data_IF_995240360489
#
_entry.id   IF_995240360489
#
_cell.length_a   1.000
_cell.length_b   1.000
_cell.length_c   1.000
_cell.angle_alpha   90.00
_cell.angle_beta   90.00
_cell.angle_gamma   90.00
#
_symmetry.space_group_name_H-M   'P 1'
#
loop_
_entity.id
_entity.type
_entity.pdbx_description
1 polymer ?
#
# COMPACT_ATOMS: atom_id res chain seq x y z
N UNK A 1 -8.36 -4.81 -18.83
CA UNK A 1 -9.12 -5.47 -17.87
C UNK A 1 -8.43 -5.57 -16.14
N UNK A 2 -9.48 -5.63 -15.33
CA UNK A 2 -8.59 -5.73 -13.82
C UNK A 2 -7.32 -6.76 -13.85
N UNK A 3 -6.60 -6.01 -13.63
CA UNK A 3 -4.92 -7.03 -13.11
C UNK A 3 -4.90 -7.26 -11.86
N UNK A 4 -4.50 -8.13 -11.14
CA UNK A 4 -4.29 -8.92 -10.43
C UNK A 4 -2.89 -9.48 -10.13
N UNK A 5 -2.45 -8.76 -8.66
CA UNK A 5 -1.09 -9.49 -8.07
C UNK A 5 -1.64 -10.29 -7.59
N UNK A 6 -1.01 -12.19 -7.77
CA UNK A 6 -1.77 -13.17 -6.97
C UNK A 6 -0.24 -13.90 -5.88
N UNK A 7 -0.66 -14.47 -4.84
CA UNK A 7 0.22 -15.35 -3.93
C UNK A 7 -0.23 -16.59 -3.68
N UNK A 8 0.56 -17.61 -3.85
CA UNK A 8 0.09 -18.88 -3.95
C UNK A 8 1.45 -19.54 -3.45
N UNK A 9 0.75 -20.64 -2.50
CA UNK A 9 1.83 -21.89 -2.03
C UNK A 9 1.42 -23.22 -2.78
N UNK A 10 2.64 -23.75 -2.40
CA UNK A 10 3.34 -24.91 -2.85
C UNK A 10 4.18 -25.78 -2.31
N UNK A 11 3.66 -26.69 -0.87
CA UNK A 11 4.78 -26.85 0.17
C UNK A 11 5.25 -25.49 0.39
N UNK A 12 6.66 -25.72 0.68
CA UNK A 12 7.80 -24.18 1.20
C UNK A 12 7.39 -23.75 0.54
N UNK A 13 6.97 -23.35 -1.18
CA UNK A 13 7.15 -22.40 -2.33
C UNK A 13 6.53 -21.60 -1.79
N UNK A 14 6.65 -20.11 -1.97
CA UNK A 14 5.80 -18.99 -2.25
C UNK A 14 6.05 -18.62 -3.59
N UNK A 15 4.99 -18.58 -4.61
CA UNK A 15 4.69 -17.91 -6.16
C UNK A 15 4.13 -16.81 -6.01
N UNK A 16 4.37 -15.64 -6.95
CA UNK A 16 3.79 -14.85 -6.96
C UNK A 16 3.89 -14.75 -8.90
N UNK A 17 2.48 -13.88 -8.88
CA UNK A 17 2.18 -13.95 -10.42
C UNK A 17 0.98 -12.85 -10.54
N UNK A 18 1.00 -12.30 -11.81
CA UNK A 18 0.09 -10.91 -12.20
C UNK A 18 -0.56 -11.42 -13.30
N UNK A 19 -2.00 -11.59 -13.32
CA UNK A 19 -2.95 -11.99 -14.49
C UNK A 19 -4.05 -11.28 -14.24
N UNK A 20 -4.59 -10.68 -15.93
CA UNK A 20 -5.49 -10.18 -16.25
C UNK A 20 -6.86 -11.08 -16.00
N UNK A 21 -8.44 -10.24 -15.34
CA UNK A 21 -9.14 -11.27 -15.30
C UNK A 21 -9.99 -10.47 -15.26
N UNK A 22 -11.29 -11.03 -15.24
CA UNK A 22 -12.42 -10.28 -15.76
C UNK A 22 -13.47 -9.74 -14.05
N UNK A 23 -13.17 -10.50 -13.34
CA UNK A 23 -13.25 -10.26 -11.70
C UNK A 23 -12.67 -11.15 -10.76
N UNK A 24 -12.39 -10.67 -9.67
CA UNK A 24 -12.05 -12.08 -8.50
C UNK A 24 -12.48 -13.52 -8.40
N UNK A 25 -13.51 -13.36 -8.96
CA UNK A 25 -14.01 -14.60 -8.79
C UNK A 25 -14.25 -15.37 -10.14
N UNK A 26 -13.83 -14.61 -11.41
CA UNK A 26 -13.37 -15.54 -12.97
C UNK A 26 -11.97 -15.99 -12.34
N UNK A 27 -11.30 -15.02 -11.74
CA UNK A 27 -9.54 -15.20 -11.42
C UNK A 27 -9.39 -16.83 -10.36
N UNK A 28 -10.30 -16.50 -9.55
CA UNK A 28 -10.44 -18.04 -8.11
C UNK A 28 -10.66 -19.08 -9.00
N UNK A 29 -12.01 -18.96 -9.64
CA UNK A 29 -12.75 -20.36 -10.75
C UNK A 29 -11.41 -20.54 -11.59
N UNK A 30 -10.97 -19.94 -12.21
CA UNK A 30 -10.02 -20.70 -12.58
C UNK A 30 -8.95 -21.52 -12.21
N UNK A 31 -8.13 -20.28 -11.34
CA UNK A 31 -6.74 -20.51 -10.77
C UNK A 31 -7.06 -22.49 -9.78
N UNK A 32 -8.37 -22.43 -9.51
CA UNK A 32 -9.05 -23.43 -8.78
C UNK A 32 -9.07 -24.35 -10.13
N UNK A 33 -9.49 -24.33 -11.46
CA UNK A 33 -9.29 -25.42 -12.20
C UNK A 33 -7.88 -25.84 -12.63
N UNK A 34 -7.03 -24.91 -12.93
CA UNK A 34 -5.84 -25.10 -13.70
C UNK A 34 -4.97 -25.45 -12.41
N UNK A 35 -4.72 -24.87 -11.42
CA UNK A 35 -3.51 -25.02 -10.31
C UNK A 35 -3.78 -26.25 -9.11
N UNK A 36 -2.67 -26.28 -8.68
CA UNK A 36 -2.89 -27.55 -7.12
C UNK A 36 -2.30 -26.26 -6.14
N UNK A 37 -1.62 -25.23 -6.39
CA UNK A 37 -1.28 -24.42 -5.30
C UNK A 37 -2.09 -23.58 -4.98
N UNK A 38 -2.31 -23.48 -3.52
CA UNK A 38 -3.52 -23.01 -2.90
C UNK A 38 -3.09 -21.20 -2.86
N UNK A 39 -3.95 -20.75 -3.14
CA UNK A 39 -4.36 -19.02 -3.61
C UNK A 39 -4.23 -18.69 -1.64
N UNK A 40 -3.31 -17.98 -1.67
CA UNK A 40 -3.29 -17.06 -0.20
C UNK A 40 -3.60 -15.85 -0.14
N UNK A 41 -3.40 -14.66 -1.42
CA UNK A 41 -3.99 -13.52 -1.66
C UNK A 41 -4.01 -12.86 -2.94
N UNK A 42 -4.97 -11.97 -3.16
CA UNK A 42 -5.41 -11.47 -4.12
C UNK A 42 -5.32 -10.48 -3.87
N UNK A 43 -4.48 -8.88 -4.83
CA UNK A 43 -4.35 -7.79 -4.64
C UNK A 43 -5.45 -7.35 -6.29
N UNK A 44 -5.89 -6.53 -6.19
CA UNK A 44 -6.43 -6.10 -7.52
C UNK A 44 -5.51 -5.12 -7.87
N UNK A 45 -4.82 -4.69 -8.63
CA UNK A 45 -3.88 -3.35 -8.76
C UNK A 45 -4.06 -2.43 -9.86
N UNK A 46 -4.50 -1.20 -9.14
CA UNK A 46 -4.75 -0.05 -10.02
C UNK A 46 -3.20 0.98 -9.91
N UNK A 47 -3.31 1.23 -11.45
CA UNK A 47 -2.02 1.65 -11.68
C UNK A 47 -2.75 3.24 -11.97
N UNK A 48 -2.68 4.46 -11.11
CA UNK A 48 -2.99 5.45 -11.02
C UNK A 48 -2.21 6.32 -12.14
N UNK A 49 -1.35 6.20 -12.64
CA UNK A 49 -0.38 6.90 -13.81
C UNK A 49 0.59 6.35 -14.70
N UNK A 50 -0.40 6.28 -15.76
CA UNK A 50 0.54 5.43 -16.81
C UNK A 50 0.91 6.82 -17.76
N UNK A 51 0.89 7.68 -17.59
CA UNK A 51 0.86 9.07 -18.97
C UNK A 51 1.37 10.15 -18.06
N UNK A 52 1.93 10.08 -16.50
CA UNK A 52 3.13 11.21 -16.20
C UNK A 52 4.67 10.62 -16.04
N UNK A 53 5.44 11.85 -16.03
CA UNK A 53 6.69 11.31 -16.05
C UNK A 53 6.88 11.45 -14.59
N UNK A 54 8.18 10.13 -13.99
CA UNK A 54 8.22 10.60 -12.57
C UNK A 54 9.39 11.96 -12.11
N UNK A 55 8.68 12.33 -11.02
CA UNK A 55 9.73 13.51 -10.67
C UNK A 55 10.96 13.73 -10.71
N UNK A 56 11.74 14.52 -11.45
CA UNK A 56 13.26 14.43 -11.27
C UNK A 56 13.64 14.40 -9.71
N UNK A 57 14.79 14.02 -9.47
CA UNK A 57 16.00 13.26 -8.52
C UNK A 57 16.30 14.65 -8.18
N UNK A 58 15.72 16.02 -7.62
CA UNK A 58 16.20 17.18 -7.24
C UNK A 58 16.94 17.24 -5.69
N UNK A 59 17.08 15.58 -5.26
CA UNK A 59 17.05 16.56 -3.84
C UNK A 59 16.59 16.99 -2.74
N UNK A 60 15.16 17.89 -3.49
CA UNK A 60 14.85 18.53 -2.81
C UNK A 60 13.60 18.04 -1.78
N UNK A 61 13.71 17.15 -1.28
CA UNK A 61 13.16 16.26 -0.33
C UNK A 61 13.82 15.97 1.49
N UNK A 62 12.90 15.30 2.11
CA UNK A 62 13.61 15.18 3.56
C UNK A 62 12.84 13.53 3.06
N UNK A 63 14.25 12.72 3.82
CA UNK A 63 14.17 11.14 3.65
C UNK A 63 13.29 10.78 3.38
N UNK A 64 12.45 10.90 4.51
CA UNK A 64 11.18 10.06 5.52
C UNK A 64 10.35 10.62 6.31
N UNK A 65 9.19 9.85 6.37
CA UNK A 65 8.78 9.96 7.47
C UNK A 65 7.70 8.73 7.78
N UNK A 66 7.95 8.89 9.34
CA UNK A 66 7.40 7.36 9.62
C UNK A 66 5.95 7.82 10.85
N UNK A 67 5.56 7.13 10.83
CA UNK A 67 3.89 6.97 11.52
C UNK A 67 3.41 6.07 12.31
N UNK A 68 2.83 6.23 13.07
CA UNK A 68 2.04 5.21 13.64
C UNK A 68 0.71 5.00 13.88
N UNK A 69 -0.88 5.06 12.46
CA UNK A 69 -2.00 5.48 12.83
C UNK A 69 -2.69 3.84 13.79
N UNK A 70 -3.43 4.51 14.62
CA UNK A 70 -4.26 3.93 15.84
C UNK A 70 -5.65 3.95 15.50
N UNK A 71 -6.81 2.88 15.41
CA UNK A 71 -8.14 3.43 14.96
C UNK A 71 -8.64 2.85 16.60
N UNK A 72 -10.09 3.66 16.58
CA UNK A 72 -10.93 3.49 17.57
C UNK A 72 -10.74 1.80 18.01
N UNK A 73 -10.92 0.90 17.83
CA UNK A 73 -10.62 -0.26 17.50
C UNK A 73 -9.49 -0.91 18.20
N UNK A 74 -8.01 -0.16 18.76
CA UNK A 74 -6.71 -0.56 19.16
C UNK A 74 -6.18 -0.97 17.82
N UNK A 75 -6.72 -0.81 16.37
CA UNK A 75 -6.03 -1.59 15.20
C UNK A 75 -4.74 -0.68 14.96
N UNK A 76 -4.10 -0.72 15.20
CA UNK A 76 -2.95 0.09 14.89
C UNK A 76 -1.84 -0.39 13.14
N UNK A 77 -1.65 0.25 12.20
CA UNK A 77 -0.56 -0.10 11.38
C UNK A 77 0.66 1.33 11.13
N UNK A 78 1.63 1.15 10.55
CA UNK A 78 2.53 1.49 10.27
C UNK A 78 2.44 2.24 9.14
N UNK A 79 2.07 3.25 8.98
CA UNK A 79 2.80 4.31 8.01
C UNK A 79 4.04 4.81 7.18
N UNK A 80 4.51 4.69 6.15
CA UNK A 80 5.84 4.85 5.56
C UNK A 80 6.10 5.36 4.50
N UNK A 81 6.79 6.52 4.60
CA UNK A 81 6.58 7.63 3.36
C UNK A 81 7.72 7.92 2.77
N UNK A 82 8.24 8.23 1.67
CA UNK A 82 9.47 8.36 1.46
C UNK A 82 9.63 9.87 0.52
N UNK A 83 10.50 10.46 0.32
CA UNK A 83 10.75 11.84 -0.53
C UNK A 83 9.92 12.67 -0.31
N UNK A 84 10.04 13.15 1.11
CA UNK A 84 8.55 13.84 1.44
C UNK A 84 9.10 15.18 0.89
N UNK A 85 8.21 16.08 0.42
CA UNK A 85 8.64 17.72 0.31
C UNK A 85 9.07 18.31 1.11
N UNK A 86 9.67 19.48 0.61
CA UNK A 86 10.56 20.27 1.65
C UNK A 86 9.54 20.97 3.03
N UNK A 87 8.61 21.51 2.12
CA UNK A 87 7.50 22.71 2.92
C UNK A 87 6.10 21.61 3.96
N UNK A 88 6.40 20.17 3.93
CA UNK A 88 5.93 19.59 4.84
C UNK A 88 6.47 19.48 6.07
N UNK A 89 5.62 19.32 7.53
CA UNK A 89 5.90 19.35 8.52
C UNK A 89 4.99 18.24 9.37
N UNK A 90 5.33 17.94 10.77
CA UNK A 90 4.36 16.83 11.28
C UNK A 90 3.36 17.09 11.56
N UNK A 91 2.93 18.27 11.56
CA UNK A 91 1.47 18.99 12.14
C UNK A 91 0.56 18.54 10.68
N UNK A 92 1.00 19.28 9.56
CA UNK A 92 0.31 19.36 8.06
C UNK A 92 0.09 17.89 7.70
N UNK A 93 1.35 16.78 8.13
CA UNK A 93 1.29 15.30 8.08
C UNK A 93 0.20 14.67 8.87
N UNK A 94 0.12 14.74 10.14
CA UNK A 94 -1.15 14.53 10.64
C UNK A 94 -1.86 14.79 10.18
N UNK A 95 -2.62 15.46 9.54
CA UNK A 95 -3.93 16.08 9.29
C UNK A 95 -3.85 15.62 8.07
N UNK A 96 -3.29 15.49 7.26
CA UNK A 96 -3.49 14.62 5.47
C UNK A 96 -3.70 13.11 5.87
N UNK A 97 -2.87 13.06 6.96
CA UNK A 97 -3.08 11.24 7.43
C UNK A 97 -4.63 11.07 8.03
N UNK A 98 -4.89 11.84 8.69
CA UNK A 98 -6.62 11.44 9.58
C UNK A 98 -7.60 12.15 8.00
N UNK A 99 -7.53 12.75 7.27
CA UNK A 99 -8.43 13.17 6.56
C UNK A 99 -8.33 12.22 5.50
N UNK A 100 -7.29 11.61 4.75
CA UNK A 100 -7.30 11.14 3.28
C UNK A 100 -7.03 9.57 4.11
N UNK A 101 -6.42 8.92 4.91
CA UNK A 101 -6.36 7.03 5.56
C UNK A 101 -7.02 6.60 6.65
N UNK A 102 -7.09 5.31 6.58
CA UNK A 102 -7.75 4.66 7.26
C UNK A 102 -6.75 3.56 7.52
N UNK A 103 -7.24 2.87 8.97
CA UNK A 103 -6.58 1.60 9.46
C UNK A 103 -7.42 0.77 10.00
N UNK A 104 -7.49 -0.22 9.08
CA UNK A 104 -8.77 -1.30 9.17
C UNK A 104 -10.04 -0.90 8.70
N UNK A 105 -10.02 -0.53 7.47
CA UNK A 105 -11.11 0.30 7.36
C UNK A 105 -12.09 1.59 8.15
N UNK A 106 -11.26 1.75 8.61
CA UNK A 106 -11.91 3.05 9.74
C UNK A 106 -10.79 4.14 10.12
N UNK A 107 -11.34 5.57 10.23
CA UNK A 107 -10.90 6.67 10.54
C UNK A 107 -9.59 6.45 11.50
N UNK A 108 -8.30 7.30 11.04
CA UNK A 108 -7.16 7.07 12.23
C UNK A 108 -7.41 7.97 13.28
N UNK A 109 -7.78 7.73 14.59
CA UNK A 109 -7.97 8.63 15.86
C UNK A 109 -6.75 9.05 16.20
N UNK A 110 -5.87 7.77 16.41
CA UNK A 110 -4.31 8.01 16.88
C UNK A 110 -3.25 8.03 15.99
N UNK A 111 -2.22 8.94 16.52
CA UNK A 111 -1.25 9.08 15.39
C UNK A 111 0.14 9.24 16.76
N UNK A 112 0.91 8.67 15.94
CA UNK A 112 1.78 9.19 16.58
C UNK A 112 2.87 8.91 15.63
N UNK A 113 3.99 9.87 14.90
CA UNK A 113 5.16 10.49 14.19
C UNK A 113 6.26 10.59 14.68
N UNK A 114 7.48 11.14 13.32
CA UNK A 114 8.27 11.57 13.54
C UNK A 114 8.69 11.78 11.74
N UNK A 115 9.04 13.01 11.46
CA UNK A 115 9.32 13.58 10.06
C UNK A 115 11.12 13.48 10.08
N UNK A 116 12.01 12.72 9.23
CA UNK A 116 13.40 12.50 9.38
C UNK A 116 14.07 13.48 8.91
N UNK A 117 14.34 14.44 9.00
CA UNK A 117 15.52 15.83 8.01
C UNK A 117 16.86 14.90 7.92
N UNK A 118 17.23 15.38 6.72
CA UNK A 118 18.45 15.70 6.74
C UNK A 118 19.27 16.12 7.70
N UNK A 119 20.45 15.91 8.36
CA UNK A 119 21.07 16.37 9.36
C UNK A 119 21.92 17.89 8.85
#
# INVERSE_FOLDING_TARGET
MPLFKITQKQGNRTITSTLEAKSVLDLQTFLNAVSTAKVQCIYEVHYEDTLSTPPVDDFMYFKQFKAFGTNKNNISKQILIHNIKLNMNEDRLRTLIKTHLEVGGMAVDNLKCRLFKKD
#
